data_IF_528322023676
#
_entry.id   IF_528322023676
#
_cell.length_a   1.000
_cell.length_b   1.000
_cell.length_c   1.000
_cell.angle_alpha   90.00
_cell.angle_beta   90.00
_cell.angle_gamma   90.00
#
_symmetry.space_group_name_H-M   'P 1'
#
loop_
_entity.id
_entity.type
_entity.pdbx_description
1 polymer ?
#
# COMPACT_ATOMS: atom_id res chain seq x y z
N UNK A 1 8.41 -3.08 -8.60
CA UNK A 1 7.75 -2.99 -9.75
C UNK A 1 8.13 -1.58 -10.28
N UNK A 2 7.14 -0.69 -9.94
CA UNK A 2 7.46 0.75 -10.42
C UNK A 2 8.74 1.37 -11.28
N UNK A 3 9.85 1.17 -10.32
CA UNK A 3 11.23 1.52 -11.00
C UNK A 3 11.45 1.18 -12.09
N UNK A 4 11.73 -0.23 -12.04
CA UNK A 4 11.24 -1.79 -13.31
C UNK A 4 10.70 -0.92 -14.76
N UNK A 5 9.43 -0.78 -14.37
CA UNK A 5 8.66 0.47 -15.39
C UNK A 5 9.08 1.24 -15.95
N UNK A 6 9.63 2.52 -15.24
CA UNK A 6 10.35 3.58 -15.72
C UNK A 6 11.65 3.75 -15.79
N UNK A 7 12.55 2.76 -15.68
CA UNK A 7 13.76 2.90 -16.10
C UNK A 7 14.19 1.46 -17.24
N UNK A 8 12.99 0.68 -17.39
CA UNK A 8 13.19 -0.50 -17.97
C UNK A 8 14.26 -1.90 -16.93
N UNK A 9 14.66 -3.02 -17.78
CA UNK A 9 14.97 -3.62 -16.67
C UNK A 9 16.39 -3.83 -16.74
N UNK A 10 17.26 -3.43 -17.69
CA UNK A 10 18.68 -3.57 -18.05
C UNK A 10 19.25 -2.06 -17.12
N UNK A 11 18.73 -1.30 -16.94
CA UNK A 11 18.88 0.08 -16.16
C UNK A 11 19.06 0.22 -14.92
N UNK A 12 17.58 -0.49 -14.61
CA UNK A 12 17.47 -0.92 -13.22
C UNK A 12 18.52 -1.76 -12.90
N UNK A 13 18.69 -2.88 -13.50
CA UNK A 13 19.45 -3.48 -12.84
C UNK A 13 21.32 -3.41 -13.22
N UNK A 14 21.74 -2.29 -13.97
CA UNK A 14 22.46 -1.77 -14.00
C UNK A 14 23.05 -0.61 -12.69
N UNK A 15 22.19 -0.08 -12.20
CA UNK A 15 21.74 0.90 -11.42
C UNK A 15 21.84 0.62 -9.57
N UNK A 16 21.57 -0.79 -9.57
CA UNK A 16 21.41 -1.64 -8.67
C UNK A 16 22.84 -2.30 -8.25
N UNK A 17 23.61 -2.05 -9.28
CA UNK A 17 24.87 -3.02 -9.44
C UNK A 17 26.29 -3.09 -8.79
N UNK A 18 26.01 -1.71 -8.00
CA UNK A 18 26.92 -1.52 -6.73
C UNK A 18 26.70 -2.34 -5.51
N UNK A 19 24.95 -2.57 -5.29
CA UNK A 19 24.99 -3.19 -4.02
C UNK A 19 25.34 -4.93 -3.91
N UNK A 20 25.50 -4.67 -2.64
CA UNK A 20 26.00 -6.34 -2.60
C UNK A 20 24.85 -7.05 -1.55
N UNK A 21 23.19 -6.85 -1.34
CA UNK A 21 22.26 -6.95 -0.33
C UNK A 21 21.46 -6.08 -1.06
N UNK A 22 20.13 -6.83 -1.93
CA UNK A 22 18.92 -6.00 -2.18
C UNK A 22 17.97 -7.07 -1.41
N UNK A 23 17.30 -5.95 -0.19
CA UNK A 23 15.87 -6.11 0.72
C UNK A 23 14.60 -5.90 -0.36
N UNK A 24 13.95 -6.84 -0.53
CA UNK A 24 12.33 -6.89 -1.07
C UNK A 24 11.18 -6.92 -0.24
N UNK A 25 10.41 -5.85 0.20
CA UNK A 25 9.71 -5.92 1.28
C UNK A 25 8.01 -6.88 0.53
N UNK A 26 7.07 -7.36 1.15
CA UNK A 26 6.19 -8.15 0.33
C UNK A 26 6.44 -8.81 -1.11
N UNK A 27 7.13 -9.29 -1.13
CA UNK A 27 6.97 -9.95 -2.86
C UNK A 27 5.95 -10.76 -3.04
N UNK A 28 5.46 -10.02 -4.10
CA UNK A 28 3.82 -11.42 -4.36
C UNK A 28 4.02 -10.54 -6.05
N UNK A 29 3.22 -11.66 -6.91
CA UNK A 29 3.12 -11.70 -8.12
C UNK A 29 2.10 -11.83 -8.69
N UNK A 30 1.23 -10.83 -9.09
CA UNK A 30 -0.49 -10.25 -9.30
C UNK A 30 -0.95 -10.95 -10.45
N UNK A 31 0.18 -9.98 -11.28
CA UNK A 31 -0.20 -10.08 -12.93
C UNK A 31 1.03 -10.47 -13.66
N UNK A 32 0.24 -11.00 -15.18
CA UNK A 32 1.91 -11.86 -16.05
C UNK A 32 2.61 -10.34 -16.15
N UNK A 33 1.77 -9.07 -16.50
CA UNK A 33 3.10 -8.44 -16.90
C UNK A 33 4.49 -8.28 -15.92
N UNK A 34 3.52 -7.64 -14.95
CA UNK A 34 4.22 -7.45 -13.62
C UNK A 34 5.32 -9.00 -13.17
N UNK A 35 4.65 -10.11 -13.47
CA UNK A 35 5.56 -11.28 -12.87
C UNK A 35 6.98 -11.36 -14.31
N UNK A 36 6.20 -10.93 -15.25
CA UNK A 36 7.69 -11.29 -16.35
C UNK A 36 8.99 -10.02 -15.97
N UNK A 37 8.50 -9.12 -15.58
CA UNK A 37 9.30 -7.92 -14.94
C UNK A 37 10.17 -8.34 -13.94
N UNK A 38 8.98 -8.91 -12.86
CA UNK A 38 9.92 -9.57 -11.45
C UNK A 38 10.71 -10.51 -11.77
N UNK A 39 10.63 -11.66 -12.34
CA UNK A 39 11.64 -13.03 -12.94
C UNK A 39 12.78 -12.13 -13.54
N UNK A 40 12.60 -11.31 -14.51
CA UNK A 40 13.57 -11.08 -15.51
C UNK A 40 14.49 -9.84 -14.89
N UNK A 41 13.90 -8.84 -13.98
CA UNK A 41 15.09 -8.34 -13.04
C UNK A 41 16.07 -9.53 -12.11
N UNK A 42 15.03 -9.98 -11.25
CA UNK A 42 15.66 -10.88 -10.23
C UNK A 42 16.72 -11.84 -11.15
N UNK A 43 16.50 -12.52 -12.00
CA UNK A 43 17.58 -13.05 -13.04
C UNK A 43 18.99 -12.63 -13.17
N UNK A 44 18.80 -10.80 -13.44
CA UNK A 44 19.72 -9.97 -13.53
C UNK A 44 20.91 -9.82 -12.72
N UNK A 45 19.78 -9.66 -11.10
CA UNK A 45 20.55 -9.34 -9.78
C UNK A 45 20.67 -10.69 -9.80
N UNK A 46 20.54 -11.83 -10.04
CA UNK A 46 21.72 -12.80 -9.34
C UNK A 46 22.86 -13.33 -10.59
N UNK A 47 22.70 -13.10 -11.41
CA UNK A 47 23.78 -12.97 -12.50
C UNK A 47 24.75 -11.82 -12.15
N UNK A 48 24.46 -11.18 -11.40
CA UNK A 48 25.55 -10.45 -10.88
C UNK A 48 26.18 -10.35 -9.06
N UNK A 49 25.99 -11.92 -8.54
CA UNK A 49 25.83 -12.21 -7.50
C UNK A 49 25.71 -11.47 -6.17
N UNK A 50 24.34 -10.40 -6.49
CA UNK A 50 24.00 -9.74 -5.24
C UNK A 50 23.01 -10.47 -4.51
N UNK A 51 22.94 -10.25 -3.55
CA UNK A 51 21.78 -11.24 -2.41
C UNK A 51 21.01 -10.73 -2.48
N UNK A 52 19.88 -11.27 -2.29
CA UNK A 52 18.65 -11.13 -1.94
C UNK A 52 17.78 -11.51 -0.90
N UNK A 53 17.31 -10.42 0.31
CA UNK A 53 16.40 -11.44 1.07
C UNK A 53 14.46 -10.25 0.54
N UNK A 54 13.98 -11.60 0.81
CA UNK A 54 12.58 -10.85 0.88
C UNK A 54 11.84 -11.47 1.80
N UNK A 55 10.78 -10.71 2.09
CA UNK A 55 9.55 -10.84 2.31
C UNK A 55 8.31 -11.42 1.54
N UNK A 56 7.58 -12.64 2.15
CA UNK A 56 6.49 -12.51 1.35
C UNK A 56 5.71 -13.63 2.35
N UNK A 57 4.36 -13.34 1.82
CA UNK A 57 3.12 -14.23 2.52
C UNK A 57 3.01 -15.32 2.04
N UNK A 58 3.25 -15.72 0.80
CA UNK A 58 3.59 -17.28 0.20
C UNK A 58 4.69 -17.55 -0.54
N UNK A 59 4.95 -19.17 0.05
CA UNK A 59 6.31 -19.21 -0.25
C UNK A 59 6.78 -19.52 -2.15
N UNK A 60 8.20 -19.03 -2.24
CA UNK A 60 8.59 -19.19 -3.65
C UNK A 60 7.66 -20.32 -4.84
N UNK A 61 7.81 -21.09 -4.44
CA UNK A 61 6.94 -22.16 -5.55
C UNK A 61 5.35 -22.55 -5.48
N UNK A 62 4.85 -21.19 -5.02
CA UNK A 62 3.33 -20.98 -5.04
C UNK A 62 3.05 -19.56 -5.68
N UNK A 63 3.93 -18.84 -5.51
CA UNK A 63 4.06 -17.43 -6.70
C UNK A 63 3.03 -17.02 -7.66
N UNK A 64 2.06 -16.24 -7.50
CA UNK A 64 1.29 -16.07 -8.31
C UNK A 64 0.11 -16.76 -8.06
N UNK A 65 -0.07 -18.17 -7.33
CA UNK A 65 -1.34 -18.95 -7.88
C UNK A 65 -2.86 -18.62 -6.63
N UNK A 66 -3.64 -18.18 -7.82
CA UNK A 66 -4.91 -18.11 -7.57
C UNK A 66 -4.80 -16.39 -8.84
N UNK A 67 -3.92 -15.87 -8.85
CA UNK A 67 -3.86 -14.40 -9.12
C UNK A 67 -3.86 -14.15 -10.63
N UNK A 68 -3.55 -15.14 -11.78
CA UNK A 68 -3.12 -15.12 -12.97
C UNK A 68 -2.87 -16.52 -13.40
N UNK A 69 -2.77 -16.92 -15.13
CA UNK A 69 -2.51 -18.48 -15.31
C UNK A 69 -1.14 -18.30 -15.12
N UNK A 70 -0.97 -18.81 -14.00
CA UNK A 70 0.58 -19.60 -13.21
C UNK A 70 1.00 -20.98 -13.95
N UNK A 71 0.22 -21.21 -14.66
CA UNK A 71 0.54 -22.69 -15.23
C UNK A 71 1.66 -22.36 -16.27
N UNK A 72 1.67 -20.98 -16.82
CA UNK A 72 2.19 -20.54 -18.22
C UNK A 72 3.34 -19.53 -17.72
N UNK A 73 4.12 -19.65 -16.48
CA UNK A 73 5.08 -19.23 -15.44
C UNK A 73 5.60 -20.10 -14.90
N UNK A 74 5.18 -21.31 -14.69
CA UNK A 74 5.47 -22.10 -13.35
C UNK A 74 6.89 -22.42 -14.08
N UNK A 75 7.49 -22.98 -15.06
CA UNK A 75 8.68 -22.79 -15.03
C UNK A 75 9.91 -22.07 -14.74
N UNK A 76 9.62 -20.57 -15.22
CA UNK A 76 10.21 -19.46 -14.58
C UNK A 76 10.33 -19.59 -13.23
N UNK A 77 8.98 -19.60 -12.01
CA UNK A 77 8.77 -19.39 -11.13
C UNK A 77 9.53 -20.23 -10.16
N UNK A 78 9.71 -21.90 -10.77
CA UNK A 78 10.11 -22.62 -10.28
C UNK A 78 12.10 -22.84 -10.57
N UNK A 79 12.25 -21.95 -11.64
CA UNK A 79 14.09 -21.41 -11.81
C UNK A 79 14.13 -20.35 -10.63
N UNK A 80 13.09 -19.61 -10.19
CA UNK A 80 13.01 -18.58 -9.50
C UNK A 80 13.26 -19.12 -8.30
N UNK A 81 12.36 -19.93 -7.88
CA UNK A 81 12.30 -20.40 -6.15
C UNK A 81 13.90 -21.51 -5.96
N UNK A 82 14.49 -21.95 -6.70
CA UNK A 82 15.45 -22.47 -6.38
C UNK A 82 16.68 -21.80 -6.34
N UNK A 83 16.58 -20.72 -6.29
CA UNK A 83 17.59 -19.39 -6.02
C UNK A 83 17.19 -19.18 -4.67
N UNK A 84 16.46 -19.42 -3.91
CA UNK A 84 15.91 -18.82 -2.86
C UNK A 84 15.92 -20.20 -1.67
N UNK A 85 16.66 -19.72 -0.27
CA UNK A 85 16.73 -20.13 0.51
C UNK A 85 15.05 -19.55 1.61
N UNK A 86 14.36 -20.91 1.88
CA UNK A 86 13.15 -20.25 2.40
C UNK A 86 13.10 -20.54 4.22
N UNK A 87 13.24 -19.62 4.76
CA UNK A 87 12.95 -19.55 6.39
C UNK A 87 11.11 -18.86 6.52
N UNK A 88 10.99 -19.82 7.31
CA UNK A 88 9.67 -19.89 7.65
C UNK A 88 9.14 -19.13 8.70
N UNK A 89 8.69 -18.18 9.12
CA UNK A 89 8.49 -17.48 10.25
C UNK A 89 7.15 -17.77 10.80
N UNK A 90 6.96 -18.63 11.71
CA UNK A 90 5.38 -19.41 11.82
C UNK A 90 5.32 -17.66 13.50
N UNK A 91 4.24 -17.94 13.58
CA UNK A 91 4.27 -16.76 15.10
C UNK A 91 2.44 -16.36 14.64
N UNK A 92 2.40 -16.18 15.38
CA UNK A 92 0.72 -15.21 16.30
C UNK A 92 0.68 -14.08 15.26
N UNK A 93 -0.43 -14.06 14.41
CA UNK A 93 -0.41 -12.42 14.10
C UNK A 93 -0.49 -11.42 15.07
N UNK A 94 0.98 -10.39 15.40
CA UNK A 94 0.53 -9.65 16.15
C UNK A 94 0.04 -8.04 15.84
N UNK A 95 -0.68 -8.42 14.59
CA UNK A 95 -0.88 -7.09 14.16
C UNK A 95 -2.70 -7.10 14.60
N UNK A 96 -3.28 -8.22 15.06
CA UNK A 96 -4.95 -8.79 16.28
C UNK A 96 -4.65 -7.73 17.68
N UNK A 97 -3.52 -7.23 17.93
CA UNK A 97 -3.03 -7.10 19.77
C UNK A 97 -3.66 -5.67 19.64
N UNK A 98 -3.71 -4.52 18.36
CA UNK A 98 -4.09 -3.65 19.05
C UNK A 98 -5.93 -2.81 18.57
N UNK A 99 -6.25 -4.13 18.12
CA UNK A 99 -7.84 -3.79 17.54
C UNK A 99 -8.54 -4.05 19.28
N UNK A 100 -8.53 -4.17 19.83
CA UNK A 100 -8.91 -4.66 21.11
C UNK A 100 -9.40 -3.07 22.35
N UNK A 101 -8.96 -1.97 21.95
CA UNK A 101 -9.17 -0.99 22.68
C UNK A 101 -9.76 0.24 21.87
N UNK A 102 -10.57 0.61 21.71
CA UNK A 102 -11.36 1.24 21.24
C UNK A 102 -12.84 1.83 21.78
N UNK A 103 -12.44 2.04 23.20
CA UNK A 103 -14.35 2.29 24.06
C UNK A 103 -14.19 3.61 23.88
N UNK A 104 -14.98 4.45 22.96
CA UNK A 104 -15.19 5.75 23.55
C UNK A 104 -14.41 7.36 23.54
N UNK A 105 -13.98 7.31 22.47
CA UNK A 105 -13.02 8.31 22.50
C UNK A 105 -13.73 9.36 20.73
N UNK A 106 -13.24 10.56 20.55
CA UNK A 106 -13.88 11.67 19.85
C UNK A 106 -13.73 10.51 18.13
N UNK A 107 -14.56 10.39 17.61
CA UNK A 107 -14.43 9.93 16.20
C UNK A 107 -13.99 11.06 15.31
N UNK A 108 -12.51 10.98 14.67
CA UNK A 108 -11.93 12.00 13.68
C UNK A 108 -12.65 11.51 12.22
N UNK A 109 -13.43 10.80 12.35
CA UNK A 109 -14.38 10.36 11.01
C UNK A 109 -15.18 10.83 10.52
N UNK A 110 -16.09 11.64 11.25
CA UNK A 110 -17.25 12.26 11.36
C UNK A 110 -17.55 14.35 11.66
N UNK A 111 -16.29 14.69 11.26
CA UNK A 111 -16.10 15.92 12.09
C UNK A 111 -16.97 17.19 11.29
N UNK A 112 -17.30 17.77 12.16
CA UNK A 112 -18.27 19.10 11.55
C UNK A 112 -17.56 20.30 12.27
N UNK A 113 -16.90 20.97 11.05
CA UNK A 113 -16.06 22.63 11.32
C UNK A 113 -14.48 22.07 11.41
N UNK A 114 -14.53 21.23 10.33
CA UNK A 114 -13.25 20.53 9.92
C UNK A 114 -11.99 21.53 9.47
N UNK A 115 -12.52 23.05 8.51
CA UNK A 115 -11.67 24.30 8.38
C UNK A 115 -11.14 24.50 9.30
N UNK A 116 -11.88 24.98 10.30
CA UNK A 116 -11.82 25.42 11.81
C UNK A 116 -10.81 24.64 12.17
N UNK A 117 -10.84 23.40 12.68
CA UNK A 117 -10.08 22.72 13.19
C UNK A 117 -8.65 22.40 12.57
N UNK A 118 -8.51 22.13 10.68
CA UNK A 118 -7.86 22.56 10.22
C UNK A 118 -6.27 23.48 10.33
N UNK A 119 -7.00 24.83 10.86
CA UNK A 119 -6.03 26.03 11.45
C UNK A 119 -5.58 26.06 12.61
N UNK A 120 -6.48 25.70 13.70
CA UNK A 120 -5.68 25.75 14.90
C UNK A 120 -5.02 24.04 15.17
N UNK A 121 -4.93 23.53 14.33
CA UNK A 121 -4.21 22.22 13.99
C UNK A 121 -2.82 22.47 13.78
N UNK A 122 -1.82 22.12 15.08
CA UNK A 122 -0.23 22.20 14.48
C UNK A 122 0.22 20.81 14.49
N UNK A 123 0.65 20.45 13.20
CA UNK A 123 1.90 19.36 13.45
C UNK A 123 3.20 19.39 13.86
N UNK A 124 4.33 18.35 14.08
CA UNK A 124 5.49 18.48 14.45
C UNK A 124 6.17 18.98 13.42
N UNK A 125 7.72 19.34 14.17
CA UNK A 125 8.48 19.88 13.46
C UNK A 125 9.11 19.43 12.20
N UNK A 126 8.99 20.12 11.30
CA UNK A 126 9.23 19.94 9.48
C UNK A 126 8.34 18.85 9.09
N UNK A 127 7.12 18.67 9.50
CA UNK A 127 6.03 18.38 9.00
C UNK A 127 4.65 19.19 8.49
N UNK A 128 3.98 18.78 7.72
CA UNK A 128 2.85 19.45 6.91
C UNK A 128 1.68 19.23 7.12
N UNK A 129 0.61 19.98 7.23
CA UNK A 129 -0.71 19.92 7.37
C UNK A 129 -1.66 20.06 5.58
N UNK A 130 -2.30 19.38 5.14
CA UNK A 130 -3.01 19.38 4.06
C UNK A 130 -4.13 19.62 4.44
N UNK A 131 -5.15 19.93 3.68
CA UNK A 131 -6.92 19.96 3.45
C UNK A 131 -7.36 20.01 1.96
N UNK A 132 -8.18 19.01 1.85
CA UNK A 132 -8.36 18.43 0.50
C UNK A 132 -9.94 18.79 0.79
N UNK A 133 -10.90 18.96 -0.21
CA UNK A 133 -12.04 18.17 -0.53
C UNK A 133 -11.37 16.91 -1.15
N UNK A 134 -12.72 16.01 -0.80
CA UNK A 134 -12.82 14.18 -1.45
C UNK A 134 -12.35 14.50 -3.17
N UNK A 135 -13.12 15.14 -3.66
CA UNK A 135 -13.16 14.96 -5.31
C UNK A 135 -11.73 15.79 -5.30
N UNK A 136 -11.12 16.48 -4.79
CA UNK A 136 -10.16 17.35 -5.59
C UNK A 136 -8.64 16.55 -4.82
N UNK A 137 -9.03 15.56 -3.96
CA UNK A 137 -7.79 14.28 -3.65
C UNK A 137 -8.07 13.41 -4.84
N UNK A 138 -9.07 12.94 -4.67
CA UNK A 138 -9.47 11.78 -5.81
C UNK A 138 -8.89 12.62 -7.12
N UNK A 139 -9.21 13.58 -7.80
CA UNK A 139 -8.28 14.21 -8.98
C UNK A 139 -7.04 14.07 -8.67
N UNK A 140 -6.24 14.58 -7.49
CA UNK A 140 -5.19 14.72 -7.23
C UNK A 140 -4.19 13.42 -7.10
N UNK A 141 -5.02 12.32 -6.78
CA UNK A 141 -4.31 10.90 -6.90
C UNK A 141 -4.43 10.26 -8.29
N UNK A 142 -5.61 10.69 -9.19
CA UNK A 142 -5.54 10.18 -10.24
C UNK A 142 -4.53 11.14 -11.12
N UNK A 143 -4.06 12.19 -10.96
CA UNK A 143 -2.71 12.91 -11.43
C UNK A 143 -1.46 12.22 -11.40
N UNK A 144 -1.18 11.97 -10.11
CA UNK A 144 -0.02 11.78 -9.78
C UNK A 144 0.15 10.18 -9.83
N UNK A 145 0.85 9.67 -10.44
CA UNK A 145 1.72 8.41 -10.53
C UNK A 145 1.97 7.91 -8.76
N UNK A 146 1.18 6.59 -8.92
CA UNK A 146 1.24 6.12 -7.44
C UNK A 146 2.77 6.27 -6.55
N UNK A 147 3.65 5.98 -7.09
CA UNK A 147 5.30 5.97 -6.61
C UNK A 147 5.50 7.28 -5.47
N UNK A 148 4.42 8.38 -5.75
CA UNK A 148 5.17 9.69 -5.34
C UNK A 148 4.20 10.10 -3.66
N UNK A 149 3.31 8.91 -3.93
CA UNK A 149 2.05 9.10 -2.76
C UNK A 149 3.14 8.97 -1.33
N UNK A 150 4.25 7.78 -1.48
CA UNK A 150 5.58 8.17 -0.54
C UNK A 150 6.09 8.96 -0.27
N UNK A 151 6.54 9.76 -0.75
CA UNK A 151 6.85 10.89 -1.02
C UNK A 151 6.22 12.54 -0.06
N UNK A 152 5.05 12.11 -0.67
CA UNK A 152 3.73 13.04 -0.22
C UNK A 152 3.60 12.36 1.29
N UNK A 153 3.75 11.35 1.67
CA UNK A 153 2.78 10.92 2.87
C UNK A 153 3.94 10.91 4.24
N UNK A 154 5.45 11.23 3.67
CA UNK A 154 6.70 11.21 4.56
C UNK A 154 6.26 13.05 4.91
N UNK A 155 6.06 14.05 4.21
CA UNK A 155 6.43 15.08 4.48
C UNK A 155 4.98 15.48 5.05
N UNK A 156 3.64 14.57 5.05
CA UNK A 156 2.59 15.10 5.69
C UNK A 156 2.08 14.54 7.10
N UNK A 157 2.33 15.50 8.11
CA UNK A 157 2.06 15.06 9.28
C UNK A 157 0.61 15.11 9.32
N UNK A 158 -0.12 15.65 9.05
CA UNK A 158 -2.03 15.51 9.51
C UNK A 158 -2.31 15.73 7.75
N UNK A 159 -3.65 15.38 7.46
CA UNK A 159 -4.20 15.14 6.38
C UNK A 159 -5.79 15.50 7.01
N UNK A 160 -6.25 16.49 6.15
CA UNK A 160 -7.86 16.80 6.22
C UNK A 160 -8.76 16.61 4.91
N UNK A 161 -9.85 15.63 5.58
CA UNK A 161 -10.51 15.24 3.97
C UNK A 161 -11.79 16.15 3.70
N UNK A 162 -12.64 16.70 3.25
CA UNK A 162 -13.84 17.73 4.14
C UNK A 162 -15.01 16.14 2.07
N UNK A 163 -16.39 16.41 2.73
CA UNK A 163 -17.16 15.34 1.56
C UNK A 163 -16.65 14.55 1.53
N UNK A 164 -16.17 13.22 2.44
CA UNK A 164 -15.63 12.31 2.13
C UNK A 164 -17.41 11.07 1.60
N UNK A 165 -17.26 10.80 0.58
CA UNK A 165 -18.29 9.51 0.60
C UNK A 165 -17.94 8.36 -0.10
N UNK A 166 -19.10 7.37 0.22
CA UNK A 166 -18.53 6.15 -0.55
C UNK A 166 -18.16 6.41 -2.12
N UNK A 167 -16.94 5.64 -2.21
CA UNK A 167 -16.33 5.71 -3.22
C UNK A 167 -16.54 4.51 -4.30
N UNK A 168 -17.27 4.58 -5.51
CA UNK A 168 -17.82 3.75 -6.19
C UNK A 168 -16.77 3.51 -7.43
N UNK A 169 -16.13 4.24 -7.52
CA UNK A 169 -14.94 3.84 -8.58
C UNK A 169 -13.74 3.19 -8.32
N UNK A 170 -13.69 2.19 -8.71
CA UNK A 170 -12.95 1.08 -8.41
C UNK A 170 -11.45 1.28 -8.40
N UNK A 171 -10.91 1.99 -9.34
CA UNK A 171 -9.43 2.48 -9.78
C UNK A 171 -9.12 3.64 -8.66
N UNK A 172 -10.28 4.78 -8.53
CA UNK A 172 -9.97 5.66 -7.04
C UNK A 172 -9.97 5.19 -5.77
N UNK A 173 -10.84 4.00 -5.61
CA UNK A 173 -10.87 3.10 -4.33
C UNK A 173 -9.30 2.75 -3.75
N UNK A 174 -8.99 1.97 -5.35
CA UNK A 174 -7.20 1.72 -5.01
C UNK A 174 -6.23 2.14 -4.51
N UNK A 175 -6.58 3.93 -5.35
CA UNK A 175 -5.47 4.74 -5.40
C UNK A 175 -5.26 5.45 -3.80
N UNK A 176 -6.61 5.34 -3.36
CA UNK A 176 -7.39 5.59 -1.97
C UNK A 176 -6.80 5.23 -1.31
N UNK A 177 -6.87 3.63 -0.80
CA UNK A 177 -6.05 2.35 -0.28
C UNK A 177 -4.31 2.31 -0.36
N UNK A 178 -4.00 2.84 -1.35
CA UNK A 178 -2.66 3.16 -1.34
C UNK A 178 -2.09 4.11 -0.72
N UNK A 179 -3.53 5.53 -0.87
CA UNK A 179 -2.39 6.75 -0.45
C UNK A 179 -2.47 6.40 1.44
N UNK A 180 -4.25 6.14 1.91
CA UNK A 180 -4.00 5.57 3.66
C UNK A 180 -3.18 4.68 3.94
N UNK A 181 -2.29 4.05 3.15
CA UNK A 181 -1.47 3.19 3.74
C UNK A 181 0.05 4.04 3.83
N UNK A 182 0.20 4.30 2.83
CA UNK A 182 0.91 5.65 2.81
C UNK A 182 0.98 6.22 4.29
N UNK A 183 0.06 7.24 4.57
CA UNK A 183 0.26 7.66 4.99
C UNK A 183 -0.21 7.18 6.63
N UNK A 184 -0.76 5.98 6.82
CA UNK A 184 -0.85 4.96 7.91
C UNK A 184 0.97 4.74 8.57
N UNK A 185 1.85 4.55 7.64
CA UNK A 185 2.94 3.80 8.06
C UNK A 185 3.50 4.86 8.17
N UNK A 186 3.76 6.11 7.46
CA UNK A 186 4.54 6.98 8.00
C UNK A 186 3.88 7.92 9.10
N UNK A 187 2.59 7.48 9.82
CA UNK A 187 2.02 7.68 11.52
C UNK A 187 1.31 9.22 11.16
N UNK A 188 0.75 9.43 10.12
CA UNK A 188 0.12 10.89 9.81
C UNK A 188 -1.05 10.39 10.57
N UNK A 189 -1.65 11.68 11.05
CA UNK A 189 -3.45 12.03 11.64
C UNK A 189 -4.15 12.18 10.30
N UNK A 190 -5.19 11.45 10.16
CA UNK A 190 -6.27 11.61 9.44
C UNK A 190 -7.53 12.27 10.27
N UNK A 191 -8.17 13.16 9.02
CA UNK A 191 -9.32 13.60 10.12
C UNK A 191 -10.33 14.31 8.76
N UNK A 192 -11.26 13.70 8.54
CA UNK A 192 -12.37 13.65 7.61
C UNK A 192 -13.73 14.05 8.14
N UNK A 193 -14.67 14.50 6.84
CA UNK A 193 -16.01 14.82 6.92
C UNK A 193 -16.61 14.11 6.36
N UNK A 194 -17.17 12.58 6.46
CA UNK A 194 -17.51 11.34 6.10
C UNK A 194 -18.61 11.66 6.00
N UNK A 195 -19.68 11.14 4.90
CA UNK A 195 -21.42 11.14 4.94
C UNK A 195 -21.48 10.03 5.03
N UNK A 196 -20.55 8.74 5.23
CA UNK A 196 -20.76 7.15 5.52
C UNK A 196 -20.07 6.62 6.12
N UNK A 197 -20.29 5.54 7.12
CA UNK A 197 -19.34 4.89 8.77
C UNK A 197 -18.28 4.70 7.35
N UNK A 198 -17.24 4.09 8.57
CA UNK A 198 -15.95 3.46 7.80
C UNK A 198 -16.19 2.65 6.85
N UNK A 199 -16.80 1.33 7.27
CA UNK A 199 -17.58 0.30 6.94
C UNK A 199 -17.84 0.42 5.53
N UNK A 200 -18.56 1.46 5.67
CA UNK A 200 -19.33 1.80 4.48
C UNK A 200 -18.89 2.25 3.30
N UNK A 201 -17.25 2.96 3.33
CA UNK A 201 -16.77 3.21 2.50
C UNK A 201 -16.44 3.22 1.24
N UNK A 202 -16.53 1.62 1.16
CA UNK A 202 -16.27 1.03 -0.13
C UNK A 202 -17.47 0.03 -0.27
N UNK A 203 -18.11 -0.04 -2.11
CA UNK A 203 -19.19 -0.73 -1.86
C UNK A 203 -19.11 -2.12 -2.06
N UNK A 204 -20.57 -3.13 -1.14
CA UNK A 204 -20.38 -4.10 -1.08
C UNK A 204 -19.39 -5.70 -2.50
N UNK A 205 -20.06 -4.64 -2.98
CA UNK A 205 -19.49 -5.84 -4.81
C UNK A 205 -17.77 -5.41 -4.83
N UNK A 206 -17.32 -4.48 -4.28
CA UNK A 206 -15.25 -4.99 -4.17
C UNK A 206 -15.07 -5.62 -3.43
N UNK A 207 -15.73 -6.15 -2.06
CA UNK A 207 -15.26 -7.20 -1.22
C UNK A 207 -15.28 -8.74 -1.74
N UNK A 208 -15.90 -8.71 -2.88
CA UNK A 208 -15.98 -10.09 -3.70
C UNK A 208 -15.37 -9.96 -5.05
N UNK A 209 -14.00 -8.92 -5.08
CA UNK A 209 -12.76 -9.19 -6.26
C UNK A 209 -11.44 -9.38 -5.24
N UNK A 210 -10.89 -9.38 -6.52
CA UNK A 210 -9.63 -9.71 -5.93
C UNK A 210 -8.70 -9.09 -5.06
N UNK A 211 -9.20 -8.16 -5.16
CA UNK A 211 -8.75 -6.73 -3.94
C UNK A 211 -9.12 -6.55 -2.99
N UNK A 212 -10.32 -7.44 -2.54
CA UNK A 212 -10.83 -7.55 -1.45
C UNK A 212 -10.12 -7.31 -0.11
N UNK A 213 -9.13 -8.47 0.22
CA UNK A 213 -7.90 -7.86 1.20
C UNK A 213 -7.52 -6.71 1.48
N UNK A 214 -7.37 -6.05 0.47
CA UNK A 214 -6.93 -4.12 0.21
C UNK A 214 -7.79 -3.29 1.12
N UNK A 215 -8.96 -3.43 0.85
CA UNK A 215 -10.28 -2.86 1.14
C UNK A 215 -10.19 -2.97 2.51
N UNK A 216 -10.42 -4.19 3.21
CA UNK A 216 -10.48 -4.72 4.35
C UNK A 216 -9.67 -4.49 5.24
N UNK A 217 -8.29 -4.07 4.74
CA UNK A 217 -6.95 -3.59 5.77
C UNK A 217 -7.17 -2.09 5.64
N UNK A 218 -7.74 -1.54 4.01
CA UNK A 218 -7.81 0.00 4.43
C UNK A 218 -8.46 0.69 5.48
N UNK A 219 -9.73 -0.32 5.76
CA UNK A 219 -11.01 0.03 6.94
C UNK A 219 -10.36 -0.44 8.24
N UNK A 220 -9.60 -1.17 8.30
CA UNK A 220 -8.89 -1.21 9.55
C UNK A 220 -7.95 -0.19 10.17
N UNK A 221 -6.94 0.12 9.16
CA UNK A 221 -6.17 1.43 9.20
C UNK A 221 -7.06 2.70 9.28
N UNK A 222 -8.08 2.56 8.61
CA UNK A 222 -8.95 4.14 8.80
C UNK A 222 -9.58 4.13 10.13
N UNK A 223 -10.10 2.49 10.86
CA UNK A 223 -10.33 3.11 12.32
C UNK A 223 -9.38 3.51 13.38
N UNK A 224 -8.23 2.62 13.16
CA UNK A 224 -7.28 2.55 14.29
C UNK A 224 -6.31 4.32 13.97
N UNK A 225 -6.64 5.11 12.82
CA UNK A 225 -6.26 6.28 12.41
C UNK A 225 -7.20 7.40 12.76
N UNK A 226 -8.11 7.23 13.42
CA UNK A 226 -9.45 7.81 13.26
C UNK A 226 -10.02 7.72 14.84
N UNK A 227 -9.94 6.63 15.38
CA UNK A 227 -9.83 6.61 17.25
C UNK A 227 -8.96 6.90 17.78
N UNK A 228 -9.02 8.56 18.28
CA UNK A 228 -8.05 9.12 19.25
C UNK A 228 -8.43 9.11 20.30
#
# INVERSE_FOLDING_TARGET
MYLIGYLGLERTAAELSTAKLIAIDEFELDDPGNTTMAIGFLQRIFARNIAVITTSNTPPSRLGEGRFAVQDFQREISALSSQFYVLRIDGRDYRQRHVESASASHSTWHLSGLRKFFSDYHVEHGRKKAYFDAKELLHALRAFHPMHYLELAETLGAVFIEHLSQLHDQFDALRFVYFIDKLYDNQSKLFASATVPIEELFPKEFYKSAYAKKYLRCLSRLKEMCST
#
